data_IF_937284142746
#
_entry.id   IF_937284142746
#
_cell.length_a   1.000
_cell.length_b   1.000
_cell.length_c   1.000
_cell.angle_alpha   90.00
_cell.angle_beta   90.00
_cell.angle_gamma   90.00
#
_symmetry.space_group_name_H-M   'P 1'
#
loop_
_entity.id
_entity.type
_entity.pdbx_description
1 polymer ?
#
# COMPACT_ATOMS: atom_id res chain seq x y z
N UNK A 1 4.26 -41.98 16.75
CA UNK A 1 3.68 -40.87 17.97
C UNK A 1 4.49 -39.51 17.34
N UNK A 2 6.12 -39.82 17.28
CA UNK A 2 6.89 -39.02 16.65
C UNK A 2 6.54 -37.72 15.46
N UNK A 3 6.46 -38.59 14.48
CA UNK A 3 6.29 -38.06 13.37
C UNK A 3 4.75 -37.38 13.56
N UNK A 4 3.47 -37.19 14.32
CA UNK A 4 2.70 -36.48 14.67
C UNK A 4 2.88 -35.64 15.24
N UNK A 5 3.82 -35.49 16.21
CA UNK A 5 4.34 -34.39 16.74
C UNK A 5 5.23 -33.59 15.76
N UNK A 6 5.96 -34.12 15.00
CA UNK A 6 6.44 -33.05 13.63
C UNK A 6 5.24 -32.63 13.02
N UNK A 7 4.62 -33.19 12.07
CA UNK A 7 3.25 -32.28 11.36
C UNK A 7 2.81 -31.68 12.22
N UNK A 8 2.18 -32.04 13.32
CA UNK A 8 1.95 -30.77 14.58
C UNK A 8 2.60 -29.66 14.60
N UNK A 9 3.48 -29.64 15.08
CA UNK A 9 4.75 -28.48 15.21
C UNK A 9 4.97 -27.44 13.91
N UNK A 10 4.89 -28.41 12.19
CA UNK A 10 5.01 -27.76 11.45
C UNK A 10 3.53 -27.00 11.21
N UNK A 11 2.24 -27.66 11.44
CA UNK A 11 0.75 -26.77 11.81
C UNK A 11 1.09 -25.44 11.91
N UNK A 12 1.75 -25.46 13.47
CA UNK A 12 1.52 -24.37 14.47
C UNK A 12 2.43 -23.20 14.10
N UNK A 13 3.99 -23.87 13.56
CA UNK A 13 4.63 -22.59 12.79
C UNK A 13 4.51 -21.94 11.74
N UNK A 14 3.04 -22.31 11.07
CA UNK A 14 2.86 -21.41 9.90
C UNK A 14 2.12 -20.20 10.38
N UNK A 15 1.93 -19.53 11.51
CA UNK A 15 1.35 -17.89 11.57
C UNK A 15 2.11 -16.95 10.21
N UNK A 16 1.86 -16.93 9.20
CA UNK A 16 2.10 -15.82 8.09
C UNK A 16 1.38 -14.53 8.38
N UNK A 17 2.25 -13.56 8.62
CA UNK A 17 1.71 -12.62 8.35
C UNK A 17 0.50 -11.99 7.68
N UNK A 18 -0.37 -11.70 7.86
CA UNK A 18 -1.59 -11.86 6.68
C UNK A 18 -1.82 -10.09 6.40
N UNK A 19 -1.78 -9.95 4.77
CA UNK A 19 -2.41 -8.75 4.18
C UNK A 19 -3.64 -8.74 4.70
N UNK A 20 -4.40 -7.62 4.75
CA UNK A 20 -5.29 -7.46 5.19
C UNK A 20 -5.95 -5.91 4.19
N UNK A 21 -6.70 -5.68 3.39
CA UNK A 21 -7.06 -4.17 2.72
C UNK A 21 -8.43 -4.01 3.61
N UNK A 22 -8.30 -2.34 3.76
CA UNK A 22 -9.65 -2.03 4.43
C UNK A 22 -10.36 -1.40 4.04
N UNK A 23 -11.52 -1.38 3.17
CA UNK A 23 -12.28 -0.20 2.68
C UNK A 23 -12.51 0.77 3.86
N UNK A 24 -12.33 2.01 3.85
CA UNK A 24 -12.29 2.95 4.73
C UNK A 24 -13.48 4.52 4.41
N UNK A 25 -13.88 4.87 5.13
CA UNK A 25 -14.24 6.55 4.96
C UNK A 25 -13.31 7.39 4.79
N UNK A 26 -12.40 7.42 5.18
CA UNK A 26 -11.20 8.25 5.19
C UNK A 26 -9.94 7.57 5.19
N UNK A 27 -9.11 8.03 5.20
CA UNK A 27 -7.27 7.91 5.51
C UNK A 27 -6.88 8.09 6.86
N UNK A 28 -7.99 8.16 7.69
CA UNK A 28 -7.43 8.61 9.30
C UNK A 28 -5.99 7.46 9.92
N UNK A 29 -6.90 5.78 9.49
CA UNK A 29 -6.17 4.79 9.86
C UNK A 29 -4.49 4.77 9.30
N UNK A 30 -4.22 5.31 7.90
CA UNK A 30 -3.10 4.97 7.32
C UNK A 30 -2.52 6.44 6.84
N UNK A 31 -2.94 7.45 7.00
CA UNK A 31 -3.07 8.77 7.02
C UNK A 31 -1.04 9.10 6.74
N UNK A 32 -0.73 8.71 7.77
CA UNK A 32 0.70 9.21 7.74
C UNK A 32 1.69 8.74 6.60
N UNK A 33 0.98 8.01 6.08
CA UNK A 33 1.96 7.55 4.75
C UNK A 33 2.18 8.33 3.01
N UNK A 34 0.96 8.79 3.35
CA UNK A 34 0.94 10.36 2.62
C UNK A 34 1.88 11.07 2.64
N UNK A 35 2.55 12.21 1.52
CA UNK A 35 3.46 13.13 1.70
C UNK A 35 2.59 14.27 2.70
N UNK A 36 3.01 14.86 3.42
CA UNK A 36 2.97 15.67 4.74
C UNK A 36 1.35 15.69 5.17
N UNK A 37 1.36 13.76 5.56
CA UNK A 37 0.04 13.50 5.59
C UNK A 37 -1.34 14.22 5.35
N UNK A 38 -1.24 13.90 3.59
CA UNK A 38 -2.04 14.61 2.76
C UNK A 38 -2.82 14.09 1.63
N UNK A 39 -3.12 13.39 1.37
CA UNK A 39 -3.36 12.86 -0.15
C UNK A 39 -3.45 13.66 -1.40
N UNK A 40 -3.02 13.32 -2.31
CA UNK A 40 -3.16 14.11 -3.48
C UNK A 40 -4.12 15.18 -3.92
N UNK A 41 -4.49 15.95 -4.27
CA UNK A 41 -5.61 16.44 -5.12
C UNK A 41 -5.32 16.13 -6.56
N UNK A 42 -6.31 15.77 -7.15
CA UNK A 42 -6.37 15.40 -8.18
C UNK A 42 -7.63 15.81 -9.18
N UNK A 43 -7.71 16.61 -10.01
CA UNK A 43 -8.77 17.57 -10.69
C UNK A 43 -9.99 16.58 -11.32
N UNK A 44 -9.10 15.19 -11.78
CA UNK A 44 -10.16 14.82 -12.29
C UNK A 44 -10.94 13.91 -11.06
N UNK A 45 -10.58 13.62 -9.85
CA UNK A 45 -10.92 12.78 -8.82
C UNK A 45 -12.59 13.24 -8.24
N UNK A 46 -13.05 14.46 -8.54
CA UNK A 46 -14.76 14.85 -8.34
C UNK A 46 -15.60 14.35 -9.59
N UNK A 47 -15.30 13.50 -10.49
CA UNK A 47 -15.98 12.67 -10.96
C UNK A 47 -17.03 11.58 -10.42
N UNK A 48 -18.15 11.81 -10.09
CA UNK A 48 -19.23 11.20 -9.05
C UNK A 48 -19.26 9.12 -10.10
N UNK A 49 -19.23 9.35 -11.33
CA UNK A 49 -18.65 8.37 -12.08
C UNK A 49 -17.43 6.95 -11.78
N UNK A 50 -16.68 7.83 -11.02
CA UNK A 50 -14.81 7.12 -10.68
C UNK A 50 -15.60 6.19 -9.50
N UNK A 51 -16.52 6.18 -9.16
CA UNK A 51 -17.19 5.50 -7.89
C UNK A 51 -15.57 5.39 -6.99
N UNK A 52 -15.49 6.16 -5.82
CA UNK A 52 -13.67 6.32 -5.23
C UNK A 52 -13.81 5.18 -4.12
N UNK A 53 -12.91 4.46 -3.52
CA UNK A 53 -12.90 3.78 -2.57
C UNK A 53 -11.02 3.78 -2.12
N UNK A 54 -11.32 4.91 -0.84
CA UNK A 54 -10.13 4.54 0.06
C UNK A 54 -10.03 3.33 0.94
N UNK A 55 -8.97 2.96 0.83
CA UNK A 55 -8.01 1.90 1.41
C UNK A 55 -6.95 1.78 1.99
N UNK A 56 -6.81 1.68 3.34
CA UNK A 56 -5.99 1.31 4.08
C UNK A 56 -5.32 -0.45 3.97
N UNK A 57 -3.91 -0.42 3.85
CA UNK A 57 -3.74 -1.95 3.89
C UNK A 57 -2.98 -2.43 5.12
N UNK A 58 -2.97 -3.26 5.47
CA UNK A 58 -1.83 -3.88 7.08
C UNK A 58 -1.37 -5.28 6.63
N UNK A 59 0.03 -5.36 7.41
CA UNK A 59 0.70 -6.35 7.49
C UNK A 59 0.54 -6.95 8.79
N UNK A 60 -0.97 -8.02 9.34
CA UNK A 60 -1.01 -8.34 10.49
C UNK A 60 -2.14 -7.16 11.23
N UNK A 61 -1.12 -6.17 12.45
CA UNK A 61 -2.06 -5.19 13.43
C UNK A 61 -1.88 -3.73 12.73
N UNK A 62 -0.44 -3.52 11.61
CA UNK A 62 -0.13 -2.44 11.36
C UNK A 62 0.26 -2.31 10.19
N UNK A 63 -0.45 -0.71 9.76
CA UNK A 63 -0.92 -0.07 8.46
C UNK A 63 0.55 0.14 7.98
N UNK A 64 0.54 -0.04 6.51
CA UNK A 64 1.63 0.34 6.10
C UNK A 64 1.49 1.24 5.01
N UNK A 65 -0.06 1.23 4.16
CA UNK A 65 -0.27 1.91 2.88
C UNK A 65 -1.81 2.59 2.98
N UNK A 66 -1.55 3.66 1.69
CA UNK A 66 -2.74 4.07 1.77
C UNK A 66 -3.17 4.16 0.35
N UNK A 67 -4.27 3.96 -0.21
CA UNK A 67 -4.43 3.76 -2.01
C UNK A 67 -6.13 4.37 -2.09
N UNK A 68 -6.11 5.01 -3.26
CA UNK A 68 -6.81 5.44 -3.68
C UNK A 68 -7.76 4.49 -4.83
N UNK A 69 -9.00 3.79 -4.79
CA UNK A 69 -8.84 2.57 -5.87
C UNK A 69 -10.12 3.44 -6.70
N UNK A 70 -10.41 3.34 -7.95
CA UNK A 70 -11.52 3.34 -8.78
C UNK A 70 -12.04 2.13 -9.20
N UNK A 71 -13.26 1.88 -8.29
CA UNK A 71 -14.52 0.89 -8.58
C UNK A 71 -15.00 0.70 -9.72
N UNK A 72 -14.97 2.06 -10.99
CA UNK A 72 -15.17 2.07 -12.09
C UNK A 72 -14.46 1.45 -12.75
N UNK A 73 -12.91 2.05 -13.00
CA UNK A 73 -12.21 1.65 -14.15
C UNK A 73 -11.35 0.15 -13.25
N UNK A 74 -11.77 -0.18 -11.96
CA UNK A 74 -11.26 -0.90 -11.03
C UNK A 74 -9.25 -1.53 -11.39
N UNK A 75 -9.08 0.10 -11.08
CA UNK A 75 -7.41 -0.09 -10.81
C UNK A 75 -7.52 1.51 -9.60
N UNK A 76 -5.87 0.79 -8.92
CA UNK A 76 -5.62 1.94 -7.97
C UNK A 76 -4.86 3.18 -8.88
N UNK A 77 -5.89 4.15 -7.97
CA UNK A 77 -5.39 5.93 -8.62
C UNK A 77 -3.88 5.87 -8.67
N UNK A 78 -3.81 6.20 -7.27
CA UNK A 78 -2.72 6.23 -6.66
C UNK A 78 -2.32 5.24 -5.36
N UNK A 79 -1.18 5.13 -5.04
CA UNK A 79 -0.69 4.19 -3.68
C UNK A 79 0.37 5.32 -2.78
N UNK A 80 0.11 5.19 -1.79
CA UNK A 80 1.24 6.26 -0.76
C UNK A 80 1.70 5.27 0.46
N UNK A 81 2.89 5.18 0.85
CA UNK A 81 3.93 4.43 1.75
C UNK A 81 5.21 4.91 1.89
N UNK A 82 5.65 4.54 2.96
CA UNK A 82 7.03 5.47 3.52
C UNK A 82 8.29 4.21 2.68
N UNK A 83 8.87 4.81 1.99
CA UNK A 83 10.28 3.51 1.59
C UNK A 83 11.18 3.61 2.74
N UNK A 84 11.80 2.49 3.82
CA UNK A 84 12.65 2.32 4.80
C UNK A 84 14.34 2.66 3.62
N UNK A 85 14.85 3.41 4.02
CA UNK A 85 15.90 3.60 3.33
C UNK A 85 17.03 2.05 3.99
N UNK A 86 17.66 1.45 3.36
CA UNK A 86 18.12 0.30 4.28
C UNK A 86 19.73 1.13 4.88
N UNK A 87 19.86 1.81 4.27
CA UNK A 87 21.61 2.94 4.48
C UNK A 87 21.10 3.73 5.41
N UNK A 88 20.38 4.22 5.75
CA UNK A 88 20.18 5.81 6.68
C UNK A 88 18.88 5.50 7.63
N UNK A 89 19.11 4.31 8.59
CA UNK A 89 18.06 4.40 9.83
C UNK A 89 18.57 5.25 10.72
N UNK A 90 19.75 5.81 10.74
CA UNK A 90 19.84 7.11 11.44
C UNK A 90 20.33 8.80 11.04
N UNK A 91 19.00 8.61 10.14
CA UNK A 91 18.87 10.13 9.92
C UNK A 91 17.10 10.16 9.13
N UNK A 92 16.44 11.40 9.83
CA UNK A 92 14.90 11.28 9.43
C UNK A 92 14.70 11.46 8.56
N UNK A 93 13.39 11.72 8.19
CA UNK A 93 12.43 11.65 6.50
C UNK A 93 13.49 12.53 6.20
N UNK A 94 14.31 12.48 5.10
CA UNK A 94 14.59 12.76 3.92
C UNK A 94 13.40 12.20 3.05
N UNK A 95 11.65 12.33 3.39
CA UNK A 95 11.12 11.97 2.41
C UNK A 95 11.43 12.61 0.85
N UNK A 96 12.20 11.93 -0.27
CA UNK A 96 11.88 11.90 -1.51
C UNK A 96 10.91 11.92 -1.84
N UNK A 97 10.22 12.65 -2.40
CA UNK A 97 8.89 13.08 -2.83
C UNK A 97 9.05 11.99 -4.28
N UNK A 98 8.16 10.94 -3.57
CA UNK A 98 7.76 10.08 -4.83
C UNK A 98 6.32 11.40 -5.69
N UNK A 99 7.08 12.19 -6.61
CA UNK A 99 6.10 12.91 -7.65
C UNK A 99 6.03 11.96 -8.37
N UNK A 100 4.20 11.77 -8.49
CA UNK A 100 3.83 11.00 -9.62
C UNK A 100 3.82 11.63 -10.63
N UNK A 101 5.04 11.72 -11.42
CA UNK A 101 5.22 12.37 -12.90
C UNK A 101 4.06 12.11 -13.32
N UNK A 102 3.28 12.80 -14.87
CA UNK A 102 2.67 11.80 -15.09
C UNK A 102 2.70 10.78 -16.22
N UNK A 103 2.06 9.58 -16.18
CA UNK A 103 1.88 8.35 -16.09
C UNK A 103 2.46 8.11 -18.05
N UNK A 104 3.54 8.12 -18.32
CA UNK A 104 4.46 7.65 -19.83
C UNK A 104 4.53 6.06 -20.26
N UNK A 105 4.31 5.61 -18.74
CA UNK A 105 4.98 3.99 -19.18
C UNK A 105 4.52 2.94 -17.70
N UNK A 106 3.01 2.00 -18.48
CA UNK A 106 3.09 0.82 -17.20
C UNK A 106 4.17 -0.31 -17.32
N UNK A 107 5.02 -0.40 -16.55
CA UNK A 107 6.42 -1.70 -16.67
C UNK A 107 5.12 -2.40 -15.60
N UNK A 108 5.36 -3.92 -16.23
CA UNK A 108 4.65 -4.99 -15.51
C UNK A 108 5.96 -5.99 -15.25
N UNK A 109 6.51 -6.12 -14.11
CA UNK A 109 7.23 -7.19 -13.52
C UNK A 109 6.17 -8.16 -12.68
N UNK A 110 6.33 -9.17 -12.34
CA UNK A 110 6.08 -10.62 -11.84
C UNK A 110 4.21 -10.08 -11.26
N UNK A 111 3.70 -9.85 -12.05
CA UNK A 111 2.29 -9.73 -11.70
C UNK A 111 1.85 -8.81 -10.87
N UNK A 112 2.94 -7.44 -10.21
CA UNK A 112 2.32 -6.18 -9.85
C UNK A 112 3.01 -4.72 -10.28
N UNK A 113 2.14 -4.13 -10.18
CA UNK A 113 2.19 -2.69 -10.72
C UNK A 113 2.71 -1.79 -9.89
N UNK A 114 3.86 -1.46 -10.48
CA UNK A 114 5.05 -0.62 -9.68
C UNK A 114 4.69 0.89 -10.60
N UNK A 115 5.00 1.95 -9.27
CA UNK A 115 5.28 2.87 -10.12
C UNK A 115 6.21 3.25 -9.97
N UNK A 116 7.22 3.70 -10.80
CA UNK A 116 8.98 3.39 -10.85
C UNK A 116 8.82 5.21 -11.07
N UNK A 117 9.84 5.94 -10.23
CA UNK A 117 9.87 6.86 -11.03
C UNK A 117 11.39 7.01 -11.66
N UNK A 118 11.51 7.57 -12.60
CA UNK A 118 12.70 7.70 -13.65
C UNK A 118 13.58 8.86 -13.32
#
# INVERSE_FOLDING_TARGET
MKLLLRFLVLFLSAEKQKIYSEVVLDYSKCQKFFYKSAPPEIGFLNQPELDLAHICQKLGSVYHFGTLYSKYWRIPIYSAYELLDPQNSLTGPTGDLIVIKECTSVQKSRGTWFFEPQ
#
